data_IF_113850528232
#
_entry.id   IF_113850528232
#
_cell.length_a   1.000
_cell.length_b   1.000
_cell.length_c   1.000
_cell.angle_alpha   90.00
_cell.angle_beta   90.00
_cell.angle_gamma   90.00
#
_symmetry.space_group_name_H-M   'P 1'
#
loop_
_entity.id
_entity.type
_entity.pdbx_description
1 polymer ?
#
# COMPACT_ATOMS: atom_id res chain seq x y z
N UNK A 1 -30.83 -19.17 -22.27
CA UNK A 1 -29.19 -19.21 -22.59
C UNK A 1 -28.32 -18.15 -21.62
N UNK A 2 -27.07 -18.93 -20.94
CA UNK A 2 -27.34 -17.83 -20.02
C UNK A 2 -26.75 -16.24 -19.59
N UNK A 3 -27.72 -15.30 -19.51
CA UNK A 3 -26.20 -14.36 -19.09
C UNK A 3 -25.27 -14.34 -18.25
N UNK A 4 -24.11 -14.16 -18.60
CA UNK A 4 -23.06 -14.14 -17.96
C UNK A 4 -22.84 -12.64 -17.29
N UNK A 5 -23.43 -12.43 -15.96
CA UNK A 5 -23.46 -11.51 -15.33
C UNK A 5 -21.93 -10.86 -15.04
N UNK A 6 -21.51 -9.78 -15.85
CA UNK A 6 -19.97 -9.09 -15.83
C UNK A 6 -20.24 -8.62 -14.64
N UNK A 7 -19.72 -9.17 -13.44
CA UNK A 7 -19.71 -8.87 -11.95
C UNK A 7 -17.93 -7.82 -12.07
N UNK A 8 -18.05 -7.31 -13.51
CA UNK A 8 -16.98 -6.11 -13.07
C UNK A 8 -17.12 -5.00 -12.38
N UNK A 9 -17.93 -5.21 -10.90
CA UNK A 9 -18.11 -4.49 -9.98
C UNK A 9 -16.78 -4.72 -9.10
N UNK A 10 -16.26 -3.67 -8.99
CA UNK A 10 -15.16 -3.38 -7.97
C UNK A 10 -14.43 -4.64 -7.46
N UNK A 11 -13.56 -5.44 -8.72
CA UNK A 11 -12.72 -6.55 -7.96
C UNK A 11 -11.62 -6.07 -6.53
N UNK A 12 -11.99 -6.12 -5.80
CA UNK A 12 -11.21 -5.41 -4.85
C UNK A 12 -10.22 -6.43 -3.71
N UNK A 13 -9.73 -6.24 -2.77
CA UNK A 13 -9.00 -7.20 -1.82
C UNK A 13 -7.83 -8.10 -2.56
N UNK A 14 -8.55 -9.69 -2.30
CA UNK A 14 -7.42 -10.80 -2.45
C UNK A 14 -7.70 -11.35 -3.58
N UNK A 15 -8.97 -10.46 -4.49
CA UNK A 15 -9.32 -11.15 -5.76
C UNK A 15 -8.76 -9.77 -6.72
N UNK A 16 -8.26 -8.69 -6.47
CA UNK A 16 -7.56 -7.57 -7.37
C UNK A 16 -6.39 -7.78 -7.59
N UNK A 17 -5.46 -8.61 -6.24
CA UNK A 17 -4.32 -8.69 -6.34
C UNK A 17 -4.20 -10.01 -6.98
N UNK A 18 -4.93 -11.28 -7.02
CA UNK A 18 -4.88 -12.30 -7.73
C UNK A 18 -4.37 -11.94 -9.59
N UNK A 19 -5.64 -11.24 -9.81
CA UNK A 19 -6.03 -10.60 -11.06
C UNK A 19 -4.55 -9.41 -11.39
N UNK A 20 -4.34 -8.68 -10.45
CA UNK A 20 -2.93 -7.96 -10.79
C UNK A 20 -1.89 -8.87 -11.06
N UNK A 21 -1.54 -9.99 -10.70
CA UNK A 21 -0.33 -11.13 -9.91
C UNK A 21 -0.55 -11.61 -11.85
N UNK A 22 -1.73 -12.08 -11.67
CA UNK A 22 -2.12 -13.04 -13.54
C UNK A 22 -1.69 -11.85 -14.59
N UNK A 23 -2.30 -10.52 -14.44
CA UNK A 23 -2.22 -9.59 -15.21
C UNK A 23 -0.43 -9.73 -15.79
N UNK A 24 0.41 -9.16 -14.43
CA UNK A 24 1.73 -9.27 -14.61
C UNK A 24 2.51 -10.78 -15.22
N UNK A 25 1.95 -11.68 -14.81
CA UNK A 25 2.43 -13.21 -15.43
C UNK A 25 2.15 -13.03 -17.33
N UNK A 26 0.98 -12.90 -17.40
CA UNK A 26 0.71 -12.84 -19.05
C UNK A 26 1.88 -11.83 -19.79
N UNK A 27 2.25 -10.27 -19.25
CA UNK A 27 3.49 -9.97 -20.02
C UNK A 27 4.42 -10.20 -19.43
N UNK A 28 4.87 -10.82 -18.52
CA UNK A 28 6.48 -11.95 -18.58
C UNK A 28 6.61 -13.17 -18.98
N UNK A 29 5.29 -13.62 -19.86
CA UNK A 29 5.27 -14.69 -20.88
C UNK A 29 5.27 -13.89 -22.34
N UNK A 30 4.80 -13.14 -22.22
CA UNK A 30 4.91 -11.93 -23.50
C UNK A 30 6.18 -11.44 -23.98
N UNK A 31 6.59 -11.55 -23.01
CA UNK A 31 8.21 -11.01 -22.66
C UNK A 31 9.39 -12.06 -22.92
N UNK A 32 9.09 -13.29 -22.64
CA UNK A 32 9.88 -14.41 -22.36
C UNK A 32 10.65 -14.43 -21.14
N UNK A 33 10.01 -13.93 -20.40
CA UNK A 33 10.81 -13.56 -18.91
C UNK A 33 10.43 -14.69 -18.25
N UNK A 34 11.35 -16.08 -18.22
CA UNK A 34 11.03 -16.88 -17.48
C UNK A 34 11.30 -17.03 -15.97
N UNK A 35 12.44 -16.29 -15.22
CA UNK A 35 12.41 -15.87 -14.18
C UNK A 35 10.95 -15.15 -13.36
N UNK A 36 11.11 -13.73 -14.48
CA UNK A 36 9.72 -13.28 -13.46
C UNK A 36 8.27 -14.37 -13.73
N UNK A 37 8.46 -14.58 -14.92
CA UNK A 37 7.20 -15.86 -14.40
C UNK A 37 7.20 -17.05 -13.86
N UNK A 38 8.63 -17.33 -13.31
CA UNK A 38 8.39 -18.33 -12.17
C UNK A 38 8.09 -17.87 -10.34
N UNK A 39 8.70 -16.35 -10.06
CA UNK A 39 8.47 -15.91 -9.34
C UNK A 39 6.75 -15.64 -9.29
N UNK A 40 6.17 -14.58 -9.81
CA UNK A 40 4.71 -14.67 -10.20
C UNK A 40 3.47 -15.90 -10.32
N UNK A 41 4.34 -16.67 -10.89
CA UNK A 41 3.40 -18.03 -10.34
C UNK A 41 3.12 -18.41 -9.12
N UNK A 42 4.70 -18.46 -8.25
CA UNK A 42 4.78 -18.93 -6.78
C UNK A 42 3.96 -17.94 -5.89
N UNK A 43 4.17 -16.43 -6.71
CA UNK A 43 3.26 -15.21 -5.59
C UNK A 43 1.65 -15.35 -5.53
N UNK A 44 1.33 -16.06 -6.73
CA UNK A 44 0.12 -16.34 -7.35
C UNK A 44 -0.82 -17.67 -6.72
N UNK A 45 -0.14 -18.67 -6.30
CA UNK A 45 -0.23 -19.53 -5.34
C UNK A 45 0.01 -19.29 -3.98
N UNK A 46 0.00 -18.64 -3.87
CA UNK A 46 0.99 -17.88 -2.28
C UNK A 46 -0.23 -17.17 -1.96
N UNK A 47 -0.82 -16.67 -3.08
CA UNK A 47 -2.13 -15.16 -2.57
C UNK A 47 -3.35 -15.85 -2.42
N UNK A 48 -3.79 -17.65 -3.81
CA UNK A 48 -4.36 -18.45 -3.30
C UNK A 48 -4.82 -19.11 -1.82
N UNK A 49 -3.15 -19.36 -1.73
CA UNK A 49 -3.16 -20.23 0.17
C UNK A 49 -3.62 -19.37 0.97
N UNK A 50 -3.23 -17.78 1.32
CA UNK A 50 -3.03 -17.52 2.51
C UNK A 50 -3.64 -16.25 1.91
N UNK A 51 -4.06 -15.67 1.51
CA UNK A 51 -4.50 -14.00 1.07
C UNK A 51 -6.28 -14.48 1.56
N UNK A 52 -6.64 -13.71 2.19
CA UNK A 52 -7.69 -13.21 2.95
C UNK A 52 -8.46 -11.62 3.38
N UNK A 53 -9.55 -11.51 2.87
CA UNK A 53 -9.80 -9.90 2.49
C UNK A 53 -9.29 -9.07 3.78
N UNK A 54 -9.73 -10.19 5.04
CA UNK A 54 -9.53 -9.63 6.56
C UNK A 54 -8.04 -9.45 6.70
N UNK A 55 -6.89 -10.27 6.11
CA UNK A 55 -5.54 -10.10 6.72
C UNK A 55 -5.19 -8.65 5.94
N UNK A 56 -5.86 -8.51 4.74
CA UNK A 56 -5.22 -7.54 3.79
C UNK A 56 -5.75 -6.15 4.80
N UNK A 57 -7.05 -6.25 5.45
CA UNK A 57 -7.78 -5.27 5.83
C UNK A 57 -7.21 -4.53 6.92
N UNK A 58 -6.41 -5.69 7.63
CA UNK A 58 -5.22 -5.45 9.22
C UNK A 58 -4.56 -5.18 8.87
N UNK A 59 -3.09 -5.46 7.96
CA UNK A 59 -2.50 -4.52 7.36
C UNK A 59 -2.41 -3.17 6.79
N UNK A 60 -3.51 -2.81 6.30
CA UNK A 60 -4.29 -1.44 5.73
C UNK A 60 -4.29 -0.51 6.89
N UNK A 61 -4.70 -1.28 8.17
CA UNK A 61 -5.20 -0.60 9.57
C UNK A 61 -3.67 -0.39 10.29
N UNK A 62 -3.10 -1.35 10.09
CA UNK A 62 -1.58 -1.24 10.55
C UNK A 62 -0.83 -0.19 10.11
N UNK A 63 -0.86 -0.02 8.79
CA UNK A 63 -0.18 1.27 8.17
C UNK A 63 -0.61 2.12 8.45
N UNK A 64 -1.78 2.38 8.61
CA UNK A 64 -2.58 3.73 8.94
C UNK A 64 -2.29 3.87 10.72
N UNK A 65 -2.12 3.14 11.33
CA UNK A 65 -1.49 3.44 12.99
C UNK A 65 0.00 3.54 12.78
N UNK A 66 0.99 3.11 11.77
CA UNK A 66 2.20 3.16 12.05
C UNK A 66 2.14 4.67 11.35
N UNK A 67 1.44 5.30 10.50
CA UNK A 67 1.61 6.19 9.64
C UNK A 67 0.94 7.14 10.80
N UNK A 68 -0.15 7.49 11.23
CA UNK A 68 -0.38 8.34 12.48
C UNK A 68 0.67 7.99 13.67
N UNK A 69 1.36 7.28 14.27
CA UNK A 69 2.67 7.58 14.70
C UNK A 69 3.74 7.76 14.58
N UNK A 70 3.65 7.89 12.94
CA UNK A 70 5.25 8.71 12.82
C UNK A 70 4.63 10.24 12.31
N UNK A 71 3.80 10.90 12.31
CA UNK A 71 3.28 12.35 11.62
C UNK A 71 2.94 12.64 13.70
N UNK A 72 2.85 12.14 14.61
CA UNK A 72 3.09 12.44 15.67
C UNK A 72 4.49 12.76 16.43
N UNK A 73 4.72 11.74 16.16
CA UNK A 73 6.70 11.75 16.52
C UNK A 73 7.29 13.31 15.45
N UNK A 74 6.76 12.95 14.09
CA UNK A 74 7.41 14.71 13.44
C UNK A 74 7.03 15.73 13.78
N UNK A 75 6.05 15.34 14.38
CA UNK A 75 5.20 16.88 15.32
C UNK A 75 6.11 17.66 16.21
N UNK A 76 5.86 16.24 17.03
CA UNK A 76 7.07 16.71 18.28
C UNK A 76 8.36 16.47 18.34
N UNK A 77 9.07 16.63 16.87
CA UNK A 77 10.39 16.79 16.60
C UNK A 77 10.39 17.76 16.18
N UNK A 78 9.08 18.50 15.15
CA UNK A 78 9.48 19.98 15.13
C UNK A 78 9.19 21.02 16.24
N UNK A 79 8.14 20.71 17.41
CA UNK A 79 8.07 21.44 18.33
C UNK A 79 9.00 21.98 19.27
N UNK A 80 9.91 20.87 19.68
CA UNK A 80 11.26 20.72 19.87
C UNK A 80 12.19 21.43 19.24
N UNK A 81 12.69 21.94 17.72
CA UNK A 81 13.10 22.68 17.10
C UNK A 81 12.58 24.04 16.79
N UNK A 82 11.06 23.89 17.27
CA UNK A 82 10.67 25.20 17.35
C UNK A 82 11.41 26.33 18.88
N UNK A 83 11.13 25.30 19.93
CA UNK A 83 11.31 25.91 21.20
C UNK A 83 12.94 26.08 21.65
N UNK A 84 13.74 25.43 20.72
CA UNK A 84 15.33 25.71 20.68
C UNK A 84 15.46 27.14 19.69
N UNK A 85 14.54 27.23 18.67
CA UNK A 85 14.74 28.39 17.63
C UNK A 85 15.57 28.17 16.62
N UNK A 86 15.98 26.94 16.39
CA UNK A 86 17.00 26.39 15.35
C UNK A 86 16.22 26.23 13.93
N UNK A 87 16.37 27.26 13.24
CA UNK A 87 15.47 27.89 12.02
C UNK A 87 15.49 26.46 11.15
N UNK A 88 17.03 26.33 10.44
CA UNK A 88 17.33 25.79 10.01
C UNK A 88 17.10 24.02 10.55
N UNK A 89 16.81 23.41 11.36
CA UNK A 89 16.05 22.68 11.86
C UNK A 89 14.20 22.54 11.27
N UNK A 90 13.65 23.84 11.54
CA UNK A 90 12.77 24.09 11.85
C UNK A 90 12.43 23.85 10.24
N UNK A 91 13.00 24.21 9.36
CA UNK A 91 12.18 24.14 7.72
C UNK A 91 12.33 22.74 7.61
N UNK A 92 13.36 21.75 8.03
CA UNK A 92 13.73 21.00 7.77
C UNK A 92 12.84 19.64 8.34
N UNK A 93 12.34 20.19 9.54
CA UNK A 93 11.08 19.18 10.07
C UNK A 93 10.00 19.52 10.12
N UNK A 94 9.46 20.74 9.38
CA UNK A 94 7.97 21.23 8.79
C UNK A 94 8.08 20.20 7.25
N UNK A 95 9.17 19.81 6.31
CA UNK A 95 8.90 19.32 5.25
C UNK A 95 8.88 17.79 5.72
N UNK A 96 9.68 16.90 6.73
CA UNK A 96 9.42 15.82 6.89
C UNK A 96 7.82 15.61 7.81
N UNK A 97 7.56 16.42 8.33
CA UNK A 97 5.84 16.41 8.80
C UNK A 97 4.79 16.57 7.74
N UNK A 98 5.23 17.15 6.46
CA UNK A 98 4.23 17.24 5.44
C UNK A 98 4.74 16.32 4.60
N UNK A 99 5.83 15.24 4.48
CA UNK A 99 5.61 14.04 4.00
C UNK A 99 5.24 12.59 4.55
N UNK A 100 5.41 12.95 5.86
CA UNK A 100 4.68 11.90 6.32
C UNK A 100 2.78 11.94 7.37
N UNK A 101 2.29 13.13 6.88
CA UNK A 101 0.94 13.55 6.49
C UNK A 101 0.52 13.27 5.14
N UNK A 102 1.65 13.02 4.14
CA UNK A 102 1.25 12.65 3.03
C UNK A 102 0.93 11.00 2.81
N UNK A 103 1.97 10.74 3.36
CA UNK A 103 1.90 8.81 3.76
C UNK A 103 0.70 8.25 4.61
N UNK A 104 0.53 8.81 5.81
CA UNK A 104 -1.15 8.89 6.60
C UNK A 104 -2.30 9.30 5.37
N UNK A 105 -1.88 9.77 4.54
CA UNK A 105 -3.34 10.22 3.54
C UNK A 105 -3.17 9.27 2.90
N UNK A 106 -2.19 8.61 2.25
CA UNK A 106 -2.47 7.77 1.00
C UNK A 106 -2.64 6.38 2.02
N UNK A 107 -2.10 6.29 2.87
CA UNK A 107 -2.35 4.79 4.07
C UNK A 107 -4.16 4.49 3.97
N UNK A 108 -4.60 6.04 4.24
CA UNK A 108 -6.07 6.34 4.72
C UNK A 108 -6.84 5.35 3.48
N UNK A 109 -6.11 6.59 2.29
CA UNK A 109 -6.96 6.33 0.84
C UNK A 109 -6.32 4.84 0.32
N UNK A 110 -6.14 4.03 0.73
CA UNK A 110 -5.81 2.82 0.53
C UNK A 110 -6.99 1.67 1.64
N UNK A 111 -6.85 2.16 2.60
CA UNK A 111 -7.91 1.28 4.00
C UNK A 111 -9.16 1.43 2.89
N UNK A 112 -9.65 2.16 1.94
CA UNK A 112 -11.01 1.97 1.93
C UNK A 112 -10.78 1.16 0.58
N UNK A 113 -10.01 0.66 -0.09
CA UNK A 113 -9.81 0.19 -1.06
C UNK A 113 -9.98 -1.44 -1.40
#
# INVERSE_FOLDING_TARGET
MLAADQDTADIKGCEAKRLAISNQLDQARAQGNSAQQTGLTKALDENKANCTDAGLQKERENKVLDARHEVAKRQADLDKAMKKGDSDKINSRKDKLAESRKELQQALDELDK
#
